data_IF_443135102230
#
_entry.id   IF_443135102230
#
_cell.length_a   1.000
_cell.length_b   1.000
_cell.length_c   1.000
_cell.angle_alpha   90.00
_cell.angle_beta   90.00
_cell.angle_gamma   90.00
#
_symmetry.space_group_name_H-M   'P 1'
#
loop_
_entity.id
_entity.type
_entity.pdbx_description
1 polymer ?
#
# COMPACT_ATOMS: atom_id res chain seq x y z
N UNK A 1 1.28 1.14 13.54
CA UNK A 1 1.85 1.60 12.19
C UNK A 1 1.04 2.29 11.09
N UNK A 2 1.16 3.12 10.90
CA UNK A 2 0.22 4.19 9.96
C UNK A 2 0.61 3.85 8.45
N UNK A 3 -0.86 2.65 7.70
CA UNK A 3 -0.96 2.95 6.77
C UNK A 3 -1.89 2.66 5.84
N UNK A 4 -1.73 3.19 4.48
CA UNK A 4 -2.95 3.74 3.69
C UNK A 4 -3.13 2.43 2.81
N UNK A 5 -4.71 2.30 2.49
CA UNK A 5 -5.36 1.35 2.03
C UNK A 5 -5.27 1.90 0.30
N UNK A 6 -5.13 3.07 -0.05
CA UNK A 6 -4.77 3.11 -1.33
C UNK A 6 -4.02 4.32 -1.82
N UNK A 7 -2.46 3.92 -1.25
CA UNK A 7 -1.53 4.79 -1.52
C UNK A 7 -1.12 5.32 -2.77
N UNK A 8 -1.99 5.11 -3.88
CA UNK A 8 -1.47 5.15 -5.22
C UNK A 8 -2.14 6.61 -4.94
N UNK A 9 -3.41 7.21 -4.35
CA UNK A 9 -3.79 8.53 -4.35
C UNK A 9 -3.04 9.22 -3.83
N UNK A 10 -1.93 9.09 -2.93
CA UNK A 10 -0.92 9.97 -2.45
C UNK A 10 -0.07 10.43 -3.29
N UNK A 11 -0.54 10.45 -4.96
CA UNK A 11 0.48 10.29 -5.85
C UNK A 11 -0.25 11.65 -6.68
N UNK A 12 -1.47 11.95 -6.05
CA UNK A 12 -2.17 13.49 -6.58
C UNK A 12 -1.65 14.34 -6.19
N UNK A 13 -1.06 14.59 -4.94
CA UNK A 13 -0.17 15.52 -4.10
C UNK A 13 0.84 16.13 -4.90
N UNK A 14 1.51 15.30 -6.06
CA UNK A 14 2.49 15.72 -6.84
C UNK A 14 1.50 17.19 -7.86
N UNK A 15 0.43 16.78 -7.95
CA UNK A 15 -0.41 17.30 -9.21
C UNK A 15 -0.74 18.44 -8.83
N UNK A 16 -0.36 19.19 -6.52
CA UNK A 16 -0.75 20.33 -6.32
C UNK A 16 0.76 21.26 -7.12
N UNK A 17 1.77 20.77 -7.43
CA UNK A 17 3.27 21.21 -8.01
C UNK A 17 2.86 22.25 -9.09
N UNK A 18 1.69 21.76 -9.94
CA UNK A 18 1.45 22.76 -11.07
C UNK A 18 0.73 23.25 -10.89
N UNK A 19 -0.40 23.00 -10.20
CA UNK A 19 -1.21 24.34 -9.47
C UNK A 19 -0.82 25.47 -8.72
N UNK A 20 0.04 24.91 -7.83
CA UNK A 20 0.99 25.82 -6.83
C UNK A 20 1.54 27.02 -7.99
N UNK A 21 2.04 26.32 -9.16
CA UNK A 21 3.18 27.12 -9.40
C UNK A 21 2.52 27.81 -11.32
N UNK A 22 1.15 27.55 -11.23
CA UNK A 22 -0.08 28.40 -11.68
C UNK A 22 -0.73 29.72 -10.98
N UNK A 23 -0.80 28.83 -9.83
CA UNK A 23 -1.36 30.30 -9.28
C UNK A 23 -0.49 31.40 -8.84
N UNK A 24 1.15 31.14 -8.78
CA UNK A 24 2.22 31.84 -8.22
C UNK A 24 2.27 32.92 -10.02
N UNK A 25 2.24 32.00 -10.82
CA UNK A 25 2.47 32.89 -12.28
C UNK A 25 1.46 33.87 -12.32
N UNK A 26 0.24 33.57 -12.56
CA UNK A 26 -0.95 34.25 -12.48
C UNK A 26 -1.37 35.45 -11.64
N UNK A 27 -0.58 34.81 -10.08
CA UNK A 27 -0.46 36.07 -9.46
C UNK A 27 0.44 37.20 -10.02
N UNK A 28 1.75 36.97 -10.38
CA UNK A 28 2.57 37.76 -11.14
C UNK A 28 2.09 38.21 -12.30
N UNK A 29 1.80 38.06 -12.92
CA UNK A 29 1.47 38.32 -14.27
C UNK A 29 0.30 39.39 -13.94
N UNK A 30 -1.28 38.86 -13.22
CA UNK A 30 -1.95 40.30 -12.63
C UNK A 30 -0.97 41.62 -11.98
N UNK A 31 0.03 40.91 -11.04
CA UNK A 31 0.45 41.96 -10.43
C UNK A 31 0.83 43.03 -11.54
N UNK A 32 1.79 42.28 -12.30
CA UNK A 32 2.90 43.16 -13.48
C UNK A 32 1.15 43.96 -14.72
N UNK A 33 0.12 43.11 -14.67
CA UNK A 33 -1.09 43.71 -15.69
C UNK A 33 -1.43 45.14 -14.60
N UNK A 34 -1.76 44.72 -13.45
CA UNK A 34 -2.44 45.64 -12.59
C UNK A 34 -1.50 47.01 -12.38
N UNK A 35 0.04 46.77 -11.84
CA UNK A 35 0.65 48.01 -12.24
C UNK A 35 1.06 48.60 -13.18
N UNK A 36 0.52 48.71 -14.68
CA UNK A 36 0.70 49.54 -15.51
C UNK A 36 -1.20 49.93 -15.57
N UNK A 37 -2.05 49.30 -15.24
CA UNK A 37 -3.06 50.17 -15.74
C UNK A 37 -4.13 50.57 -13.70
N UNK A 38 -3.85 49.89 -13.05
CA UNK A 38 -4.12 50.25 -11.27
C UNK A 38 -3.41 51.47 -10.79
N UNK A 39 -2.35 51.78 -11.18
CA UNK A 39 -1.28 52.81 -10.58
C UNK A 39 -2.37 54.19 -10.88
N UNK A 40 -2.86 54.23 -12.66
CA UNK A 40 -3.85 55.34 -12.48
C UNK A 40 -5.20 55.61 -12.00
N UNK A 41 -5.94 54.04 -12.25
CA UNK A 41 -7.04 53.97 -11.15
C UNK A 41 -7.02 54.22 -9.99
N UNK A 42 -5.90 53.74 -8.92
CA UNK A 42 -6.07 53.53 -7.66
C UNK A 42 -5.83 55.11 -7.44
N UNK A 43 -5.12 55.60 -7.98
CA UNK A 43 -5.44 57.41 -8.11
C UNK A 43 -6.22 58.17 -7.75
N UNK A 44 -7.42 57.76 -8.58
CA UNK A 44 -8.91 57.91 -8.20
C UNK A 44 -9.72 57.37 -7.29
N UNK A 45 -9.33 56.68 -6.49
CA UNK A 45 -10.05 56.00 -5.14
C UNK A 45 -11.32 55.43 -5.71
N UNK A 46 -10.67 54.91 -6.98
CA UNK A 46 -12.05 54.03 -7.92
C UNK A 46 -12.16 52.62 -6.93
N UNK A 47 -10.98 52.11 -6.69
CA UNK A 47 -10.65 50.44 -6.12
C UNK A 47 -9.95 50.44 -4.87
N UNK A 48 -10.92 49.72 -4.30
CA UNK A 48 -9.95 49.96 -3.03
C UNK A 48 -9.23 48.46 -2.90
N UNK A 49 -7.89 49.09 -2.16
CA UNK A 49 -6.70 48.08 -2.48
C UNK A 49 -6.53 46.68 -1.99
N UNK A 50 -6.63 45.97 -3.31
CA UNK A 50 -6.48 44.65 -3.11
C UNK A 50 -5.37 44.07 -2.28
N UNK A 51 -5.79 43.75 -0.87
CA UNK A 51 -5.11 43.21 0.06
C UNK A 51 -4.40 42.11 -0.03
N UNK A 52 -2.98 41.99 -0.48
CA UNK A 52 -2.19 40.80 -0.76
C UNK A 52 -2.23 39.73 0.17
N UNK A 53 -2.30 39.90 1.28
CA UNK A 53 -2.33 39.93 2.50
C UNK A 53 -3.69 38.37 2.52
N UNK A 54 -4.73 38.81 1.95
CA UNK A 54 -6.06 38.18 2.25
C UNK A 54 -5.97 37.17 1.28
N UNK A 55 -5.57 37.69 -0.15
CA UNK A 55 -5.51 36.67 -1.07
C UNK A 55 -4.55 35.29 -0.85
N UNK A 56 -3.32 35.48 0.07
CA UNK A 56 -2.28 34.57 0.33
C UNK A 56 -2.71 33.61 1.02
N UNK A 57 -3.56 34.10 1.90
CA UNK A 57 -4.46 33.24 3.43
C UNK A 57 -5.73 32.46 2.42
N UNK A 58 -6.51 32.98 1.69
CA UNK A 58 -7.30 32.36 0.37
C UNK A 58 -6.47 31.00 0.24
N UNK A 59 -5.65 31.49 -0.62
CA UNK A 59 -4.51 30.18 -1.36
C UNK A 59 -4.14 29.30 -0.59
N UNK A 60 -3.37 29.42 0.89
CA UNK A 60 -3.05 28.99 1.49
C UNK A 60 -4.17 27.54 2.23
N UNK A 61 -5.57 28.37 2.64
CA UNK A 61 -6.47 27.38 3.01
C UNK A 61 -6.92 26.77 1.72
N UNK A 62 -6.55 27.32 0.63
CA UNK A 62 -7.33 26.38 -0.63
C UNK A 62 -6.47 25.25 -0.64
N UNK A 63 -5.32 25.12 -0.71
CA UNK A 63 -3.82 24.41 -0.76
C UNK A 63 -4.34 23.40 0.14
N UNK A 64 -4.61 23.80 1.02
CA UNK A 64 -4.42 22.70 2.65
C UNK A 64 -5.84 21.72 2.96
N UNK A 65 -6.92 22.28 2.25
CA UNK A 65 -8.45 21.84 1.61
C UNK A 65 -8.57 20.73 0.89
N UNK A 66 -7.55 20.64 -0.57
CA UNK A 66 -7.40 20.22 -1.14
C UNK A 66 -6.47 18.80 -0.58
N UNK A 67 -5.19 19.66 -0.16
CA UNK A 67 -4.51 18.21 0.46
C UNK A 67 -5.27 16.95 1.64
N UNK A 68 -6.07 17.98 2.55
CA UNK A 68 -6.69 17.53 3.58
C UNK A 68 -7.88 16.26 3.06
N UNK A 69 -8.41 16.39 1.90
CA UNK A 69 -9.33 16.36 0.87
C UNK A 69 -8.59 14.86 0.23
N UNK A 70 -7.28 14.15 0.06
CA UNK A 70 -6.20 13.94 -0.69
C UNK A 70 -5.97 13.02 0.09
N UNK A 71 -5.33 13.08 1.47
CA UNK A 71 -5.37 12.35 2.67
C UNK A 71 -6.36 11.49 3.14
N UNK A 72 -7.67 12.18 2.99
CA UNK A 72 -8.98 11.70 3.29
C UNK A 72 -9.33 10.30 2.57
N UNK A 73 -9.02 10.71 1.46
CA UNK A 73 -9.60 9.61 0.18
C UNK A 73 -8.54 8.32 0.26
N UNK A 74 -7.16 9.07 0.58
CA UNK A 74 -6.56 7.26 0.43
C UNK A 74 -6.27 6.78 2.37
N UNK A 75 -7.38 7.03 2.77
CA UNK A 75 -8.22 6.22 3.40
C UNK A 75 -6.93 5.90 4.65
N UNK A 76 -6.63 6.48 5.91
CA UNK A 76 -5.28 6.63 6.17
C UNK A 76 -5.50 5.41 8.16
N UNK A 77 -5.31 4.16 7.44
CA UNK A 77 -6.10 3.45 8.57
C UNK A 77 -4.28 3.39 9.82
N UNK A 78 -4.83 4.02 11.14
CA UNK A 78 -4.39 3.25 11.87
C UNK A 78 -4.78 2.70 12.95
N UNK A 79 -3.73 1.24 12.70
CA UNK A 79 -4.08 0.27 14.07
C UNK A 79 -3.49 -1.24 13.54
N UNK A 80 -3.55 -2.03 13.87
CA UNK A 80 -3.04 -3.71 13.38
C UNK A 80 -4.07 -4.50 13.15
N UNK A 81 -3.61 -4.32 11.26
CA UNK A 81 -4.56 -5.32 11.05
C UNK A 81 -3.64 -6.75 11.50
N UNK A 82 -5.05 -7.70 11.87
CA UNK A 82 -4.85 -9.17 11.40
C UNK A 82 -4.32 -9.61 9.91
N UNK A 83 -3.15 -9.44 9.62
CA UNK A 83 -2.68 -10.12 8.25
C UNK A 83 -3.03 -11.45 8.43
N UNK A 84 -4.51 -11.60 7.85
CA UNK A 84 -4.42 -13.11 7.72
C UNK A 84 -3.76 -13.85 6.50
N UNK A 85 -1.70 -14.08 6.97
CA UNK A 85 -1.13 -15.19 6.64
C UNK A 85 -2.15 -16.02 5.89
N UNK A 86 -2.66 -16.00 4.80
CA UNK A 86 -2.75 -17.46 3.68
C UNK A 86 -1.84 -18.09 4.08
N UNK A 87 -2.04 -19.44 5.20
CA UNK A 87 -1.04 -20.15 5.14
C UNK A 87 -2.23 -21.13 3.87
N UNK A 88 -0.97 -20.89 2.92
CA UNK A 88 -1.29 -21.98 1.33
C UNK A 88 -1.28 -23.41 1.93
N UNK A 89 -1.36 -24.59 2.78
CA UNK A 89 -1.23 -25.59 3.55
C UNK A 89 -1.25 -26.85 2.36
N UNK A 90 -0.69 -27.45 1.71
CA UNK A 90 -0.85 -28.20 0.52
C UNK A 90 -1.34 -29.23 0.78
N UNK A 91 -1.87 -30.41 0.06
CA UNK A 91 -2.66 -31.22 0.38
C UNK A 91 -1.75 -32.96 -0.17
N UNK A 92 -1.14 -33.31 0.75
CA UNK A 92 -0.26 -34.61 0.67
C UNK A 92 -0.36 -35.93 0.34
N UNK A 93 -0.76 -36.88 -0.32
CA UNK A 93 -0.97 -38.04 -0.34
C UNK A 93 0.16 -38.84 -0.05
N UNK A 94 0.31 -39.64 0.84
CA UNK A 94 1.45 -40.74 0.95
C UNK A 94 0.59 -42.31 0.60
N UNK A 95 1.63 -42.43 -0.21
CA UNK A 95 0.81 -44.41 -0.82
C UNK A 95 2.26 -45.19 0.05
N UNK A 96 1.87 -46.29 0.67
CA UNK A 96 2.87 -46.98 1.30
C UNK A 96 2.31 -48.38 0.87
N UNK A 97 3.31 -49.34 0.43
CA UNK A 97 3.35 -50.58 0.11
C UNK A 97 3.62 -51.35 1.25
N UNK A 98 2.55 -52.36 1.68
CA UNK A 98 2.74 -53.45 2.31
C UNK A 98 3.37 -54.62 2.52
N UNK A 99 3.72 -54.51 0.78
CA UNK A 99 3.78 -56.45 0.31
C UNK A 99 5.19 -57.00 0.59
N UNK A 100 5.36 -58.08 0.72
CA UNK A 100 6.49 -59.22 1.37
C UNK A 100 7.63 -58.41 1.08
N UNK A 101 7.83 -57.81 0.04
CA UNK A 101 9.50 -56.99 -0.75
C UNK A 101 9.31 -56.23 0.07
N UNK A 102 8.73 -55.15 0.65
CA UNK A 102 9.12 -54.32 2.05
C UNK A 102 9.54 -54.68 2.96
N UNK A 103 9.77 -55.80 3.39
CA UNK A 103 9.92 -56.76 4.37
C UNK A 103 11.95 -56.88 4.52
N UNK A 104 12.15 -56.87 2.77
CA UNK A 104 13.57 -57.15 2.41
C UNK A 104 14.32 -56.16 3.44
N UNK A 105 15.71 -56.51 3.90
CA UNK A 105 16.59 -55.78 4.58
C UNK A 105 18.12 -55.30 3.85
N UNK A 106 17.52 -55.69 2.81
CA UNK A 106 18.64 -54.82 1.49
C UNK A 106 19.07 -53.29 2.17
N UNK A 107 17.94 -52.57 2.90
CA UNK A 107 18.06 -51.10 3.67
C UNK A 107 17.53 -51.46 5.00
N UNK A 108 18.46 -52.11 5.96
CA UNK A 108 18.54 -52.20 7.05
C UNK A 108 17.34 -51.06 8.21
N UNK A 109 16.89 -51.14 9.03
CA UNK A 109 16.55 -52.55 9.17
C UNK A 109 15.81 -53.73 8.43
N UNK A 110 14.33 -52.96 7.86
CA UNK A 110 13.96 -53.19 6.57
C UNK A 110 13.47 -52.20 5.77
N UNK A 111 13.23 -52.40 4.85
CA UNK A 111 12.32 -51.01 3.76
C UNK A 111 11.12 -50.51 4.02
N UNK A 112 10.19 -51.39 5.23
CA UNK A 112 9.15 -50.81 5.53
C UNK A 112 9.23 -49.58 6.93
N UNK A 113 10.25 -50.24 7.64
CA UNK A 113 10.77 -49.05 8.89
C UNK A 113 11.93 -48.31 8.26
N UNK A 114 12.09 -48.45 7.42
CA UNK A 114 12.79 -47.18 6.98
C UNK A 114 11.79 -45.86 6.15
N UNK A 115 10.66 -46.63 5.29
CA UNK A 115 10.11 -45.98 4.79
C UNK A 115 9.15 -45.15 5.69
N UNK A 116 8.42 -45.93 7.01
CA UNK A 116 8.08 -45.04 8.41
C UNK A 116 8.85 -44.16 8.89
N UNK A 117 10.63 -44.21 8.90
CA UNK A 117 11.07 -43.20 9.73
C UNK A 117 11.18 -42.13 8.52
N UNK A 118 11.41 -42.42 7.43
CA UNK A 118 11.29 -41.36 6.26
C UNK A 118 9.96 -40.48 6.48
N UNK A 119 8.82 -41.19 6.49
CA UNK A 119 7.62 -40.64 6.52
C UNK A 119 7.36 -39.55 7.78
N UNK A 120 7.87 -39.95 9.14
CA UNK A 120 7.93 -39.27 10.24
C UNK A 120 8.62 -38.02 10.37
N UNK A 121 9.89 -38.10 9.64
CA UNK A 121 10.36 -36.92 9.24
C UNK A 121 10.38 -36.25 8.17
N UNK A 122 9.46 -36.75 7.44
CA UNK A 122 8.62 -35.54 6.81
C UNK A 122 7.59 -35.09 7.12
N UNK A 123 6.75 -35.43 8.24
CA UNK A 123 5.36 -35.09 8.67
C UNK A 123 6.16 -34.06 9.83
N UNK A 124 7.17 -34.29 10.38
CA UNK A 124 7.70 -32.67 11.21
C UNK A 124 8.41 -31.62 10.60
N UNK A 125 8.57 -31.43 8.98
CA UNK A 125 8.74 -30.38 8.50
C UNK A 125 7.06 -30.01 8.00
N UNK A 126 6.48 -30.68 7.90
CA UNK A 126 5.16 -30.25 7.06
C UNK A 126 4.02 -29.58 8.24
N UNK A 127 4.55 -27.85 8.42
CA UNK A 127 3.65 -26.96 8.97
C UNK A 127 2.64 -26.58 8.89
N UNK A 128 1.42 -27.11 9.03
CA UNK A 128 -0.01 -26.22 8.55
C UNK A 128 -0.62 -27.02 7.17
N UNK A 129 0.04 -28.22 6.69
CA UNK A 129 -0.23 -29.39 5.88
C UNK A 129 -1.57 -30.39 5.57
N UNK A 130 -1.92 -30.75 5.14
CA UNK A 130 -2.94 -32.10 5.46
C UNK A 130 -2.44 -33.19 4.86
N UNK A 131 -2.24 -33.78 5.71
CA UNK A 131 -1.77 -35.29 5.06
C UNK A 131 -2.84 -36.91 5.46
N UNK A 132 -2.61 -37.04 4.06
CA UNK A 132 -3.21 -38.26 3.74
C UNK A 132 -2.66 -39.39 3.21
N UNK A 133 -2.88 -40.65 4.36
CA UNK A 133 -1.92 -42.21 4.36
C UNK A 133 -2.90 -43.03 3.82
N UNK A 134 -2.15 -43.80 2.51
CA UNK A 134 -3.22 -45.10 1.93
C UNK A 134 -1.99 -46.24 2.55
N UNK A 135 -2.44 -46.94 2.62
CA UNK A 135 -1.81 -48.63 3.04
C UNK A 135 -2.45 -49.56 1.59
N UNK A 136 -2.03 -50.00 0.69
CA UNK A 136 -1.53 -51.43 -0.21
C UNK A 136 -0.93 -52.00 -0.10
#
# INVERSE_FOLDING_TARGET
MLRYENIEYLNLLYGLIPIILLMVYFRNWKSKALENFGKELSKHGLISTFSKGRENIKFALLIFCISSLIIGISNPQIGTKMEEVKREGVDLMIALDLSNSMLAEDIKPNRLERAQQAISRLIDKLEGDRIGLIVF
#
